data_IF_398698780622
#
_entry.id   IF_398698780622
#
_cell.length_a   1.000
_cell.length_b   1.000
_cell.length_c   1.000
_cell.angle_alpha   90.00
_cell.angle_beta   90.00
_cell.angle_gamma   90.00
#
_symmetry.space_group_name_H-M   'P 1'
#
loop_
_entity.id
_entity.type
_entity.pdbx_description
1 polymer ?
#
# COMPACT_ATOMS: atom_id res chain seq x y z
N UNK A 1 39.06 45.30 1.80
CA UNK A 1 38.72 44.20 2.68
C UNK A 1 37.63 43.55 3.52
N UNK A 2 36.71 43.29 3.47
CA UNK A 2 36.69 42.49 2.57
C UNK A 2 34.81 42.27 2.45
N UNK A 3 34.59 41.30 0.90
CA UNK A 3 33.21 41.66 0.49
C UNK A 3 32.66 40.30 0.66
N UNK A 4 31.60 40.42 2.26
CA UNK A 4 31.39 38.96 3.17
C UNK A 4 29.56 38.82 1.55
N UNK A 5 30.27 37.88 0.88
CA UNK A 5 28.93 37.19 -0.16
C UNK A 5 28.52 35.83 0.65
N UNK A 6 27.38 36.72 1.23
CA UNK A 6 26.63 35.20 1.83
C UNK A 6 26.13 33.85 0.68
N UNK A 7 26.36 33.09 0.47
CA UNK A 7 26.19 32.03 -0.56
C UNK A 7 24.89 31.11 0.23
N UNK A 8 23.42 31.49 -0.23
CA UNK A 8 22.65 30.53 0.34
C UNK A 8 22.19 29.45 -0.45
N UNK A 9 23.20 28.31 -0.32
CA UNK A 9 22.75 27.33 -0.90
C UNK A 9 21.37 26.73 -0.86
N UNK A 10 20.57 26.93 -1.78
CA UNK A 10 19.26 26.40 -1.54
C UNK A 10 19.11 24.82 -1.68
N UNK A 11 19.02 23.79 -0.56
CA UNK A 11 19.25 22.56 -0.61
C UNK A 11 17.68 22.29 -0.89
N UNK A 12 17.39 22.21 -2.56
CA UNK A 12 15.81 21.20 -2.88
C UNK A 12 16.34 20.07 -2.79
N UNK A 13 16.09 19.69 -1.40
CA UNK A 13 15.80 18.19 -0.90
C UNK A 13 14.80 17.85 -1.50
N UNK A 14 14.51 17.03 -2.96
CA UNK A 14 13.90 16.50 -3.42
C UNK A 14 13.44 15.49 -2.43
N UNK A 15 12.33 15.17 -1.36
CA UNK A 15 11.65 14.82 -0.78
C UNK A 15 10.96 13.16 -1.37
N UNK A 16 11.40 12.91 -1.39
CA UNK A 16 10.88 11.37 -2.13
C UNK A 16 10.07 10.72 -0.83
N UNK A 17 8.84 11.24 -0.75
CA UNK A 17 8.49 11.07 0.40
C UNK A 17 8.38 9.41 0.02
N UNK A 18 8.40 8.33 0.90
CA UNK A 18 8.63 6.93 0.76
C UNK A 18 7.70 6.45 0.41
N UNK A 19 6.68 6.68 -0.50
CA UNK A 19 5.43 5.97 -0.40
C UNK A 19 5.13 4.74 -0.63
N UNK A 20 4.51 3.70 -0.05
CA UNK A 20 4.16 2.30 0.16
C UNK A 20 2.87 2.42 -1.02
N UNK A 21 2.79 1.48 -2.06
CA UNK A 21 1.60 0.50 -2.94
C UNK A 21 1.36 -0.35 -1.94
N UNK A 22 0.37 -0.69 -1.46
CA UNK A 22 -0.26 -1.59 -0.56
C UNK A 22 -1.54 -2.87 -1.61
N UNK A 23 -0.83 -4.20 -1.36
CA UNK A 23 -2.20 -4.91 -2.56
C UNK A 23 -2.54 -5.62 -1.84
N UNK A 24 -3.76 -5.98 -1.35
CA UNK A 24 -4.79 -6.71 -0.76
C UNK A 24 -5.29 -7.59 -2.01
N UNK A 25 -4.72 -9.19 -1.39
CA UNK A 25 -5.14 -10.33 -1.72
C UNK A 25 -6.93 -10.87 -1.27
N UNK A 26 -7.61 -11.25 -1.64
CA UNK A 26 -8.70 -12.05 -1.39
C UNK A 26 -9.05 -13.01 -1.71
N UNK A 27 -8.82 -13.91 -0.23
CA UNK A 27 -9.14 -15.54 -0.33
C UNK A 27 -10.35 -15.68 -0.13
N UNK A 28 -10.90 -17.04 -0.39
CA UNK A 28 -11.73 -18.08 0.38
C UNK A 28 -13.45 -17.48 0.38
N UNK A 29 -13.52 -16.11 -0.55
CA UNK A 29 -15.05 -15.62 -0.78
C UNK A 29 -14.58 -14.42 -0.11
N UNK A 30 -13.64 -13.28 0.74
CA UNK A 30 -13.41 -12.66 0.69
C UNK A 30 -13.89 -11.34 -0.69
N UNK A 31 -14.05 -9.92 0.00
CA UNK A 31 -14.45 -9.23 -0.93
C UNK A 31 -13.96 -7.62 -0.88
N UNK A 32 -13.84 -7.33 -1.87
CA UNK A 32 -13.37 -5.39 -1.88
C UNK A 32 -14.10 -5.02 -0.24
N UNK A 33 -15.22 -5.14 0.15
CA UNK A 33 -16.16 -4.34 0.87
C UNK A 33 -15.13 -4.76 2.22
N UNK A 34 -15.05 -6.26 2.20
CA UNK A 34 -13.98 -6.61 3.44
C UNK A 34 -12.70 -6.00 3.78
N UNK A 35 -12.11 -5.47 2.41
CA UNK A 35 -11.23 -4.80 2.77
C UNK A 35 -11.04 -3.49 3.37
N UNK A 36 -12.07 -2.87 2.55
CA UNK A 36 -12.74 -1.17 3.08
C UNK A 36 -13.02 -1.11 4.53
N UNK A 37 -13.69 -2.47 5.13
CA UNK A 37 -14.11 -2.69 6.64
C UNK A 37 -13.37 -2.94 7.36
N UNK A 38 -12.06 -3.20 6.90
CA UNK A 38 -10.95 -3.71 7.46
C UNK A 38 -10.17 -2.84 7.49
N UNK A 39 -10.15 -1.16 6.36
CA UNK A 39 -9.18 -0.64 6.76
C UNK A 39 -10.08 1.00 8.19
N UNK A 40 -11.34 0.37 8.32
CA UNK A 40 -11.81 1.71 9.11
C UNK A 40 -12.45 1.26 10.56
N UNK A 41 -12.07 -0.60 10.59
CA UNK A 41 -12.49 -0.50 11.94
C UNK A 41 -11.21 -1.56 12.47
N UNK A 42 -10.34 -2.18 11.60
CA UNK A 42 -9.15 -3.21 12.17
C UNK A 42 -7.86 -2.75 11.69
N UNK A 43 -7.98 -1.57 11.88
CA UNK A 43 -6.82 -1.02 11.13
C UNK A 43 -5.13 -1.35 11.70
N UNK A 44 -5.32 -1.54 13.07
CA UNK A 44 -4.09 -2.13 13.84
C UNK A 44 -3.64 -3.52 12.97
N UNK A 45 -4.83 -4.99 12.56
CA UNK A 45 -4.58 -5.33 11.65
C UNK A 45 -4.29 -5.81 10.66
N UNK A 46 -4.76 -4.65 9.82
CA UNK A 46 -4.64 -4.15 8.52
C UNK A 46 -3.40 -3.51 8.34
N UNK A 47 -2.17 -3.58 9.20
CA UNK A 47 -0.99 -2.90 9.58
C UNK A 47 -0.85 -1.55 9.56
N UNK A 48 -1.77 -0.74 9.55
CA UNK A 48 -2.31 0.80 9.41
C UNK A 48 -1.49 1.57 10.52
N UNK A 49 -1.96 1.01 11.69
CA UNK A 49 -1.43 1.75 13.22
C UNK A 49 -2.59 3.36 13.06
N UNK A 50 -2.29 4.17 12.86
CA UNK A 50 -2.43 5.63 13.31
C UNK A 50 -2.17 6.54 11.67
N UNK A 51 -1.62 5.62 10.48
CA UNK A 51 -1.71 6.53 9.48
C UNK A 51 -2.50 5.95 8.44
N UNK A 52 -3.27 7.23 7.42
CA UNK A 52 -3.67 7.55 6.22
C UNK A 52 -3.48 6.45 5.56
N UNK A 53 -4.69 6.24 4.82
CA UNK A 53 -4.22 5.82 3.13
C UNK A 53 -5.19 6.59 2.16
N UNK A 54 -4.54 6.41 0.45
CA UNK A 54 -5.25 7.02 -0.25
C UNK A 54 -5.09 6.08 -1.69
N UNK A 55 -5.64 7.12 -2.59
CA UNK A 55 -6.07 6.07 -3.82
C UNK A 55 -6.05 4.61 -3.44
N UNK A 56 -7.24 4.22 -3.10
CA UNK A 56 -7.33 3.14 -2.22
C UNK A 56 -8.64 3.10 -3.32
N UNK A 57 -8.95 1.41 -3.55
CA UNK A 57 -9.75 1.08 -4.41
C UNK A 57 -9.36 -0.53 -5.10
N UNK A 58 -10.60 -1.05 -5.80
CA UNK A 58 -10.52 -2.48 -6.41
C UNK A 58 -9.52 -2.32 -7.94
N UNK A 59 -8.33 -3.30 -8.22
CA UNK A 59 -7.99 -2.94 -9.68
C UNK A 59 -7.50 -4.25 -9.91
N UNK A 60 -7.36 -4.51 -11.57
CA UNK A 60 -6.68 -6.13 -11.92
C UNK A 60 -4.72 -5.69 -11.42
N UNK A 61 -4.69 -6.51 -10.71
CA UNK A 61 -3.01 -6.71 -10.74
C UNK A 61 -3.23 -8.05 -11.29
N UNK A 62 -1.51 -8.18 -12.02
CA UNK A 62 -0.78 -9.43 -12.29
C UNK A 62 -0.88 -10.42 -10.91
N UNK A 63 -0.63 -11.84 -11.30
CA UNK A 63 -0.61 -12.69 -10.11
C UNK A 63 0.89 -12.67 -9.97
N UNK A 64 1.18 -12.79 -8.50
CA UNK A 64 2.55 -13.16 -8.10
C UNK A 64 3.01 -14.41 -8.72
N UNK A 65 2.75 -15.34 -8.89
CA UNK A 65 3.46 -16.32 -9.87
C UNK A 65 3.48 -16.65 -10.98
N UNK A 66 2.46 -15.62 -11.60
CA UNK A 66 1.96 -15.68 -13.03
C UNK A 66 1.73 -14.18 -13.46
N UNK A 67 2.44 -13.64 -13.96
CA UNK A 67 2.58 -11.87 -14.11
C UNK A 67 1.56 -11.64 -15.64
N UNK A 68 1.74 -13.41 -16.35
CA UNK A 68 0.34 -12.44 -17.61
C UNK A 68 -0.99 -12.73 -17.18
N UNK A 69 -1.27 -13.49 -16.13
CA UNK A 69 -2.61 -13.39 -15.38
C UNK A 69 -2.89 -12.36 -14.90
N UNK A 70 -3.99 -11.94 -14.81
CA UNK A 70 -4.50 -10.63 -13.60
C UNK A 70 -5.71 -11.31 -12.95
N UNK A 71 -5.84 -10.75 -11.77
CA UNK A 71 -7.01 -10.58 -10.89
C UNK A 71 -7.34 -9.33 -10.17
N UNK A 72 -8.31 -9.13 -9.77
CA UNK A 72 -9.07 -8.30 -9.08
C UNK A 72 -8.46 -8.49 -7.80
N UNK A 73 -8.26 -6.99 -7.38
CA UNK A 73 -7.17 -6.74 -5.76
C UNK A 73 -8.10 -5.65 -5.18
N UNK A 74 -7.42 -5.44 -3.89
CA UNK A 74 -7.72 -4.14 -3.55
C UNK A 74 -6.44 -3.14 -3.28
N UNK A 75 -5.97 -2.27 -3.71
CA UNK A 75 -4.73 -1.52 -3.27
C UNK A 75 -5.20 -0.18 -2.78
N UNK A 76 -4.24 0.28 -2.05
CA UNK A 76 -3.68 1.67 -1.55
C UNK A 76 -2.63 2.23 -1.22
N UNK A 77 -2.39 3.61 -1.42
CA UNK A 77 -1.27 4.20 -0.96
C UNK A 77 -0.90 4.41 0.19
N UNK A 78 0.39 4.20 1.13
CA UNK A 78 0.40 4.91 2.23
C UNK A 78 1.91 5.87 2.65
N UNK A 79 2.03 6.55 3.57
CA UNK A 79 3.34 7.61 3.47
C UNK A 79 4.82 6.56 3.79
N UNK A 80 4.51 5.51 4.36
CA UNK A 80 5.40 5.11 5.11
C UNK A 80 5.60 3.07 4.92
N UNK A 81 6.71 2.79 5.44
CA UNK A 81 6.80 1.14 4.28
C UNK A 81 5.78 0.68 5.50
N UNK A 82 5.21 -0.22 4.12
CA UNK A 82 4.54 -1.19 5.11
C UNK A 82 5.04 -2.51 5.18
N UNK A 83 5.62 -2.28 6.41
CA UNK A 83 6.92 -3.39 7.35
C UNK A 83 5.59 -4.99 7.26
N UNK A 84 5.72 -5.51 6.56
CA UNK A 84 5.54 -7.20 6.58
C UNK A 84 4.10 -7.44 5.61
N UNK A 85 2.89 -7.72 6.46
CA UNK A 85 1.51 -7.89 5.85
C UNK A 85 0.56 -8.30 6.80
N UNK A 86 -0.32 -7.15 6.44
CA UNK A 86 -1.43 -7.15 7.64
C UNK A 86 -2.73 -7.73 6.64
N UNK A 87 -3.78 -8.06 7.24
CA UNK A 87 -5.18 -8.36 7.11
C UNK A 87 -6.16 -8.88 7.94
N UNK A 88 -7.12 -9.29 7.76
CA UNK A 88 -8.14 -9.83 9.10
C UNK A 88 -9.14 -10.76 8.26
N UNK A 89 -9.83 -11.39 8.94
CA UNK A 89 -10.74 -12.03 9.03
C UNK A 89 -12.03 -11.30 9.26
N UNK A 90 -12.91 -11.55 7.89
CA UNK A 90 -14.39 -10.38 7.82
C UNK A 90 -14.75 -11.40 8.71
N UNK A 91 -16.14 -10.87 9.09
CA UNK A 91 -17.42 -11.54 10.23
C UNK A 91 -18.02 -12.37 9.44
N UNK A 92 -18.18 -12.37 8.04
CA UNK A 92 -18.92 -13.23 7.08
C UNK A 92 -18.07 -13.88 6.42
N UNK A 93 -16.55 -14.09 6.68
CA UNK A 93 -15.90 -15.30 6.47
C UNK A 93 -14.95 -14.72 5.39
N UNK A 94 -13.96 -15.53 4.64
CA UNK A 94 -12.98 -15.13 4.37
C UNK A 94 -11.85 -14.72 4.85
N UNK A 95 -11.07 -14.43 3.59
CA UNK A 95 -9.21 -13.89 4.23
C UNK A 95 -8.97 -13.14 3.09
N UNK A 96 -8.77 -11.68 4.27
CA UNK A 96 -8.10 -10.27 3.52
C UNK A 96 -6.72 -10.39 4.01
N UNK A 97 -5.86 -10.75 3.02
CA UNK A 97 -4.47 -10.47 2.92
C UNK A 97 -3.66 -9.17 2.30
N UNK A 98 -3.12 -8.34 3.05
CA UNK A 98 -2.01 -7.17 2.48
C UNK A 98 -0.89 -7.36 2.52
N UNK A 99 0.13 -6.84 1.44
CA UNK A 99 1.42 -6.75 1.64
C UNK A 99 1.92 -5.30 1.01
N UNK A 100 3.35 -5.22 0.84
CA UNK A 100 3.73 -4.14 -0.32
C UNK A 100 3.55 -4.90 -1.14
N UNK A 101 3.40 -4.30 -2.40
CA UNK A 101 3.10 -4.29 -3.96
C UNK A 101 4.88 -4.56 -4.39
N UNK A 102 4.82 -5.87 -5.16
CA UNK A 102 6.08 -6.32 -5.43
C UNK A 102 7.20 -7.27 -4.64
N UNK A 103 6.61 -7.10 -3.22
CA UNK A 103 7.75 -7.76 -2.31
C UNK A 103 7.17 -9.67 -2.35
N UNK A 104 8.06 -10.59 -1.74
CA UNK A 104 8.11 -11.71 -2.32
C UNK A 104 6.97 -12.55 -2.83
N UNK A 105 6.63 -13.12 -3.36
CA UNK A 105 5.72 -14.00 -3.79
C UNK A 105 4.23 -13.12 -4.01
N UNK A 106 4.56 -12.29 -3.86
CA UNK A 106 3.52 -11.13 -3.71
C UNK A 106 3.53 -10.21 -5.46
N UNK A 107 2.05 -10.17 -5.86
CA UNK A 107 1.77 -9.20 -6.66
C UNK A 107 2.16 -7.53 -6.98
N UNK A 108 2.87 -7.50 -7.87
CA UNK A 108 3.19 -6.43 -8.53
C UNK A 108 2.42 -5.31 -9.22
N UNK A 109 1.35 -4.58 -8.19
CA UNK A 109 0.37 -3.37 -9.08
C UNK A 109 1.20 -2.45 -9.44
N UNK A 110 0.35 -2.02 -10.91
CA UNK A 110 1.17 -0.53 -11.26
C UNK A 110 0.36 1.23 -11.06
N UNK A 111 0.47 1.56 -9.70
CA UNK A 111 -0.54 2.59 -9.19
C UNK A 111 0.43 3.44 -9.03
N UNK A 112 0.36 4.29 -9.47
CA UNK A 112 1.16 5.88 -8.82
C UNK A 112 0.26 6.58 -7.11
N UNK A 113 1.25 6.27 -6.76
CA UNK A 113 1.54 6.53 -5.32
C UNK A 113 1.87 8.60 -5.74
#
# INVERSE_FOLDING_TARGET
MHTTKLLLLALATATTDAYTLVVCQLYRGATTQDVEWGLLHRRHDMGLGEKGVWKAGARKCPLGKKTSETAWMYTFCRSDPYSGSGGVLPPDGGVVECRQSGSYDWPACKVKC
#
